data_IF_309303456128
#
_entry.id   IF_309303456128
#
_cell.length_a   1.000
_cell.length_b   1.000
_cell.length_c   1.000
_cell.angle_alpha   90.00
_cell.angle_beta   90.00
_cell.angle_gamma   90.00
#
_symmetry.space_group_name_H-M   'P 1'
#
loop_
_entity.id
_entity.type
_entity.pdbx_description
1 polymer ?
#
# COMPACT_ATOMS: atom_id res chain seq x y z
N UNK A 1 -45.50 12.65 21.34
CA UNK A 1 -45.40 11.72 19.72
C UNK A 1 -44.52 10.45 19.88
N UNK A 2 -44.81 9.06 19.59
CA UNK A 2 -44.80 7.69 19.48
C UNK A 2 -43.36 7.68 18.95
N UNK A 3 -42.70 6.90 20.34
CA UNK A 3 -41.51 7.00 19.80
C UNK A 3 -41.26 5.71 18.72
N UNK A 4 -42.52 5.10 18.18
CA UNK A 4 -42.46 3.83 16.87
C UNK A 4 -42.44 4.44 15.67
N UNK A 5 -42.43 6.04 15.57
CA UNK A 5 -42.50 6.51 14.46
C UNK A 5 -41.27 6.58 14.35
N UNK A 6 -40.77 7.01 15.44
CA UNK A 6 -38.58 7.99 15.39
C UNK A 6 -38.01 6.58 14.83
N UNK A 7 -38.16 5.23 15.46
CA UNK A 7 -37.83 4.01 15.34
C UNK A 7 -37.93 3.33 13.89
N UNK A 8 -39.00 3.58 12.87
CA UNK A 8 -39.13 3.40 11.78
C UNK A 8 -39.00 4.15 10.85
N UNK A 9 -38.90 5.60 11.04
CA UNK A 9 -38.28 6.24 10.63
C UNK A 9 -37.08 6.38 10.15
N UNK A 10 -36.03 6.29 11.17
CA UNK A 10 -34.20 5.51 11.45
C UNK A 10 -33.98 4.62 10.48
N UNK A 11 -34.98 3.60 10.91
CA UNK A 11 -34.60 2.56 10.18
C UNK A 11 -34.88 2.57 8.55
N UNK A 12 -35.85 2.97 8.38
CA UNK A 12 -35.77 3.82 6.38
C UNK A 12 -34.68 4.33 6.29
N UNK A 13 -34.21 5.56 6.97
CA UNK A 13 -32.90 6.53 6.49
C UNK A 13 -31.62 4.93 6.26
N UNK A 14 -31.03 4.18 6.98
CA UNK A 14 -30.15 2.94 7.10
C UNK A 14 -30.69 2.39 5.68
N UNK A 15 -31.55 2.02 5.14
CA UNK A 15 -31.65 1.01 4.26
C UNK A 15 -31.51 1.89 2.88
N UNK A 16 -31.37 2.99 3.07
CA UNK A 16 -31.55 3.72 1.74
C UNK A 16 -30.40 4.19 1.13
N UNK A 17 -29.22 4.45 1.92
CA UNK A 17 -27.70 5.01 1.72
C UNK A 17 -27.03 3.57 1.41
N UNK A 18 -27.19 2.86 1.81
CA UNK A 18 -26.09 1.47 1.34
C UNK A 18 -26.15 0.80 0.13
N UNK A 19 -27.50 0.86 -0.33
CA UNK A 19 -27.47 0.35 -1.59
C UNK A 19 -27.25 0.81 -2.80
N UNK A 20 -26.81 1.87 -2.90
CA UNK A 20 -26.35 2.26 -3.97
C UNK A 20 -24.71 2.79 -4.47
N UNK A 21 -23.72 2.67 -3.27
CA UNK A 21 -22.33 3.01 -3.13
C UNK A 21 -21.69 1.80 -4.35
N UNK A 22 -22.18 0.79 -4.50
CA UNK A 22 -21.56 -0.15 -5.12
C UNK A 22 -22.65 -0.92 -6.57
N UNK A 23 -22.86 0.29 -7.00
CA UNK A 23 -23.03 0.39 -8.68
C UNK A 23 -21.76 0.10 -9.29
N UNK A 24 -21.17 -1.35 -9.33
CA UNK A 24 -19.92 -1.49 -9.70
C UNK A 24 -19.77 -1.27 -11.55
N UNK A 25 -18.79 0.10 -11.47
CA UNK A 25 -18.93 0.34 -12.95
C UNK A 25 -17.90 -0.15 -13.68
N UNK A 26 -18.14 -0.96 -14.68
CA UNK A 26 -17.37 -1.93 -15.96
C UNK A 26 -17.17 -2.98 -15.12
N UNK A 27 -18.22 -4.06 -15.72
CA UNK A 27 -17.26 -5.45 -15.71
C UNK A 27 -16.73 -5.31 -16.88
N UNK A 28 -15.19 -5.56 -16.50
CA UNK A 28 -14.13 -6.14 -17.22
C UNK A 28 -14.34 -6.92 -17.92
N UNK A 29 -14.43 -7.89 -19.08
CA UNK A 29 -14.13 -9.12 -19.50
C UNK A 29 -13.63 -9.39 -18.78
N UNK A 30 -13.36 -11.11 -17.79
CA UNK A 30 -12.70 -11.41 -16.64
C UNK A 30 -11.69 -12.39 -18.05
N UNK A 31 -10.41 -12.40 -18.33
CA UNK A 31 -9.32 -12.72 -19.03
C UNK A 31 -9.65 -14.48 -18.77
N UNK A 32 -10.12 -14.86 -19.70
CA UNK A 32 -10.01 -17.03 -19.70
C UNK A 32 -9.01 -16.93 -18.41
N UNK A 33 -9.23 -18.13 -17.66
CA UNK A 33 -8.36 -18.75 -16.48
C UNK A 33 -7.39 -19.17 -17.45
N UNK A 34 -6.28 -19.05 -17.44
CA UNK A 34 -5.11 -19.55 -18.28
C UNK A 34 -4.49 -20.90 -17.69
N UNK A 35 -4.16 -21.15 -18.18
CA UNK A 35 -2.84 -22.68 -17.21
C UNK A 35 -2.00 -21.97 -17.08
N UNK A 36 -1.93 -23.66 -16.02
CA UNK A 36 -0.04 -23.02 -15.66
C UNK A 36 0.48 -22.96 -16.77
N UNK A 37 0.88 -23.34 -17.60
CA UNK A 37 1.43 -23.83 -18.52
C UNK A 37 1.59 -22.60 -20.03
N UNK A 38 -0.21 -21.81 -20.16
CA UNK A 38 0.33 -21.16 -20.86
C UNK A 38 0.65 -19.20 -20.13
N UNK A 39 0.49 -19.44 -18.48
CA UNK A 39 1.48 -18.53 -18.07
C UNK A 39 2.85 -17.98 -17.73
N UNK A 40 2.84 -19.87 -17.75
CA UNK A 40 4.66 -20.02 -17.49
C UNK A 40 5.20 -19.66 -19.21
N UNK A 41 4.79 -20.09 -20.30
CA UNK A 41 5.29 -19.35 -21.44
C UNK A 41 5.18 -17.74 -21.75
N UNK A 42 3.98 -17.18 -20.95
CA UNK A 42 3.95 -15.93 -20.91
C UNK A 42 4.95 -14.99 -20.86
N UNK A 43 5.07 -15.72 -19.43
CA UNK A 43 6.34 -15.00 -18.62
C UNK A 43 7.62 -15.08 -19.02
N UNK A 44 7.76 -16.38 -19.91
CA UNK A 44 9.53 -16.72 -20.20
C UNK A 44 9.19 -15.65 -21.81
N UNK A 45 8.26 -15.52 -21.96
CA UNK A 45 8.37 -14.21 -23.37
C UNK A 45 8.77 -13.27 -23.08
N UNK A 46 7.81 -12.53 -21.80
CA UNK A 46 8.47 -11.56 -21.40
C UNK A 46 9.62 -11.21 -20.34
N UNK A 47 10.21 -12.16 -20.13
CA UNK A 47 11.16 -11.83 -19.02
C UNK A 47 12.51 -12.06 -20.22
N UNK A 48 12.02 -12.83 -21.70
CA UNK A 48 13.06 -12.68 -22.48
C UNK A 48 12.72 -11.47 -23.13
N UNK A 49 12.05 -10.59 -23.66
CA UNK A 49 11.74 -9.20 -24.04
C UNK A 49 12.19 -8.19 -22.77
N UNK A 50 12.72 -8.37 -22.01
CA UNK A 50 12.87 -7.60 -21.06
C UNK A 50 14.41 -7.81 -21.29
N UNK A 51 15.31 -9.16 -21.24
CA UNK A 51 16.58 -9.36 -21.40
C UNK A 51 17.32 -9.05 -22.63
N UNK A 52 16.81 -8.72 -23.85
CA UNK A 52 17.04 -8.93 -25.05
C UNK A 52 17.07 -7.20 -25.14
N UNK A 53 16.15 -6.38 -24.33
CA UNK A 53 16.66 -5.06 -24.21
C UNK A 53 18.19 -4.53 -23.93
N UNK A 54 19.00 -4.31 -24.86
CA UNK A 54 20.09 -3.74 -24.46
C UNK A 54 20.33 -2.27 -23.51
N UNK A 55 20.78 -2.74 -22.43
CA UNK A 55 20.66 -1.48 -21.61
C UNK A 55 21.16 0.03 -22.12
N UNK A 56 20.50 0.90 -22.11
CA UNK A 56 20.52 2.29 -23.38
C UNK A 56 22.34 2.45 -22.83
N UNK A 57 22.78 2.75 -23.80
CA UNK A 57 24.44 3.30 -22.96
C UNK A 57 24.08 4.55 -22.81
N UNK A 58 23.71 5.70 -23.32
CA UNK A 58 23.57 7.04 -22.63
C UNK A 58 22.72 6.76 -21.21
N UNK A 59 21.99 6.41 -21.25
CA UNK A 59 21.45 6.06 -18.97
C UNK A 59 22.51 4.91 -18.30
N UNK A 60 23.46 4.25 -19.07
CA UNK A 60 24.21 3.71 -18.23
C UNK A 60 25.45 5.05 -17.84
N UNK A 61 25.88 5.87 -18.77
CA UNK A 61 26.82 6.72 -18.73
C UNK A 61 26.57 7.72 -17.61
N UNK A 62 25.40 8.24 -17.71
CA UNK A 62 24.63 8.86 -16.27
C UNK A 62 24.54 8.22 -15.21
N UNK A 63 24.45 7.54 -15.48
CA UNK A 63 24.46 6.60 -14.16
C UNK A 63 26.15 6.48 -13.71
N UNK A 64 26.92 6.10 -14.11
CA UNK A 64 28.20 6.02 -13.83
C UNK A 64 28.75 7.54 -13.92
N UNK A 65 28.46 8.69 -14.52
CA UNK A 65 28.84 9.95 -14.04
C UNK A 65 28.50 10.79 -12.60
N UNK A 66 26.63 10.25 -12.43
CA UNK A 66 26.63 10.56 -10.91
C UNK A 66 27.06 9.80 -10.14
N UNK A 67 27.65 8.71 -10.47
CA UNK A 67 28.17 7.90 -9.16
C UNK A 67 29.24 7.99 -8.62
N UNK A 68 30.43 8.64 -10.12
CA UNK A 68 31.54 9.23 -9.43
C UNK A 68 31.37 10.73 -8.83
N UNK A 69 30.30 11.64 -9.35
CA UNK A 69 29.78 12.59 -8.79
C UNK A 69 29.14 12.61 -6.99
N UNK A 70 29.01 11.12 -7.06
CA UNK A 70 28.32 10.88 -5.36
C UNK A 70 26.90 11.12 -4.87
N UNK A 71 26.23 11.45 -6.15
CA UNK A 71 24.80 12.47 -5.50
C UNK A 71 24.18 11.22 -5.78
N UNK A 72 23.16 11.32 -4.59
CA UNK A 72 21.91 9.87 -4.43
C UNK A 72 21.18 10.11 -5.77
N UNK A 73 20.84 8.63 -6.33
CA UNK A 73 19.53 8.35 -7.21
C UNK A 73 18.44 9.39 -6.70
N UNK A 74 17.96 9.35 -5.35
CA UNK A 74 16.76 10.01 -5.09
C UNK A 74 17.45 11.40 -4.16
N UNK A 75 16.66 12.61 -5.09
CA UNK A 75 17.25 13.91 -3.61
C UNK A 75 15.88 13.36 -2.88
N UNK A 76 16.60 13.32 -1.89
CA UNK A 76 16.24 12.80 0.07
C UNK A 76 14.61 12.88 0.12
N UNK A 77 14.16 11.17 -0.13
CA UNK A 77 12.54 10.72 -0.11
C UNK A 77 12.73 11.72 1.57
N UNK A 78 11.50 12.70 1.59
CA UNK A 78 10.93 12.80 2.77
C UNK A 78 10.60 11.69 4.12
N UNK A 79 11.05 10.88 4.45
CA UNK A 79 10.90 9.79 5.59
C UNK A 79 9.85 10.90 6.38
N UNK A 80 8.56 11.17 6.00
CA UNK A 80 7.57 11.20 6.98
C UNK A 80 8.11 10.49 8.37
N UNK A 81 8.24 11.33 9.18
CA UNK A 81 8.54 10.71 10.31
C UNK A 81 6.89 11.29 11.20
N UNK A 82 6.35 9.79 10.78
CA UNK A 82 4.95 9.56 11.96
C UNK A 82 5.36 9.84 12.96
N UNK A 83 4.79 10.53 13.52
CA UNK A 83 4.90 10.69 14.95
C UNK A 83 3.94 9.38 15.67
N UNK A 84 4.72 8.34 15.50
CA UNK A 84 4.00 7.23 15.75
C UNK A 84 4.21 6.78 17.63
N UNK A 85 2.94 7.25 17.98
CA UNK A 85 2.90 6.44 19.40
C UNK A 85 3.24 5.13 19.32
N UNK A 86 4.24 4.89 20.06
CA UNK A 86 5.12 3.68 19.80
C UNK A 86 3.67 2.62 20.73
N UNK A 87 3.64 1.49 19.89
CA UNK A 87 2.68 0.54 20.02
C UNK A 87 3.25 -0.17 21.95
N UNK A 88 4.61 -0.13 22.23
CA UNK A 88 5.14 -0.93 23.35
C UNK A 88 5.05 0.11 24.55
N UNK A 89 5.60 1.79 23.86
CA UNK A 89 4.75 2.44 25.30
C UNK A 89 3.54 2.91 25.14
N UNK A 90 2.76 2.87 26.13
CA UNK A 90 1.18 3.51 26.04
C UNK A 90 1.62 5.18 26.23
N UNK A 91 0.58 5.97 25.71
CA UNK A 91 1.10 7.62 25.58
C UNK A 91 1.61 8.23 26.69
N UNK A 92 2.55 8.32 27.11
CA UNK A 92 3.06 8.56 28.40
C UNK A 92 4.11 8.19 29.06
N UNK A 93 4.47 6.77 28.79
CA UNK A 93 5.47 5.95 29.49
C UNK A 93 6.70 6.05 28.96
N UNK A 94 8.24 6.48 29.47
CA UNK A 94 9.29 6.31 28.96
C UNK A 94 9.85 5.25 28.99
N UNK A 95 10.82 4.77 28.46
CA UNK A 95 11.46 3.81 28.41
C UNK A 95 12.38 2.97 30.15
N UNK A 96 12.59 4.41 30.66
CA UNK A 96 12.85 4.58 32.10
C UNK A 96 11.87 3.85 32.84
N UNK A 97 10.82 3.82 32.96
CA UNK A 97 9.38 4.23 33.85
C UNK A 97 9.21 2.48 33.28
N UNK A 98 9.31 1.61 32.40
CA UNK A 98 9.33 0.25 32.14
C UNK A 98 10.40 -0.49 32.20
N UNK A 99 11.78 -0.06 32.26
CA UNK A 99 13.06 -0.43 32.88
C UNK A 99 12.77 -0.40 35.31
N UNK A 100 12.20 0.34 35.62
CA UNK A 100 12.02 0.39 36.74
C UNK A 100 10.66 -0.60 37.30
N UNK A 101 10.46 -0.25 36.49
CA UNK A 101 9.04 -1.97 36.79
C UNK A 101 9.25 -3.15 36.26
N UNK A 102 10.02 -3.44 35.76
CA UNK A 102 10.98 -4.58 35.44
C UNK A 102 11.85 -5.47 36.32
N UNK A 103 12.72 -4.78 36.40
CA UNK A 103 13.92 -4.78 37.40
C UNK A 103 14.17 -4.57 38.40
N UNK A 104 13.41 -3.57 39.04
CA UNK A 104 13.29 -3.00 40.29
C UNK A 104 12.07 -3.65 41.20
N UNK A 105 11.84 -5.08 41.68
CA UNK A 105 11.41 -5.74 42.31
C UNK A 105 11.96 -5.96 43.29
#
# INVERSE_FOLDING_TARGET
MSSALVRQALELVDQEDHRHLYKSKTKKAREPVKSKEQLSAENIDKLLKLSTRAADTSLADKIVERAIRRKPLADKEEVKQEEEKSILFPEGETFEDFEKELFCS
#
